data_IF_248168222563
#
_entry.id   IF_248168222563
#
_cell.length_a   1.000
_cell.length_b   1.000
_cell.length_c   1.000
_cell.angle_alpha   90.00
_cell.angle_beta   90.00
_cell.angle_gamma   90.00
#
_symmetry.space_group_name_H-M   'P 1'
#
loop_
_entity.id
_entity.type
_entity.pdbx_description
1 polymer ?
#
# COMPACT_ATOMS: atom_id res chain seq x y z
N UNK A 1 -1.13 -5.00 8.95
CA UNK A 1 -1.57 -4.39 10.24
C UNK A 1 -1.31 -5.27 11.19
N UNK A 2 -1.27 -3.95 12.39
CA UNK A 2 -0.50 -4.95 13.56
C UNK A 2 -1.46 -5.83 13.76
N UNK A 3 -2.73 -5.73 13.93
CA UNK A 3 -3.88 -6.91 13.92
C UNK A 3 -3.77 -7.99 12.76
N UNK A 4 -2.50 -8.76 12.21
CA UNK A 4 -3.14 -9.37 10.59
C UNK A 4 -3.48 -8.52 9.45
N UNK A 5 -4.23 -9.10 9.10
CA UNK A 5 -4.44 -8.67 7.10
C UNK A 5 -5.08 -7.29 7.36
N UNK A 6 -3.91 -6.06 6.20
CA UNK A 6 -5.13 -5.48 6.24
C UNK A 6 -5.34 -4.89 4.97
N UNK A 7 -6.27 -4.03 5.17
CA UNK A 7 -7.58 -3.62 3.71
C UNK A 7 -7.04 -2.03 3.49
N UNK A 8 -6.33 -1.61 2.89
CA UNK A 8 -6.44 -0.20 2.23
C UNK A 8 -7.65 0.21 1.46
N UNK A 9 -8.60 1.47 2.03
CA UNK A 9 -9.69 1.85 1.76
C UNK A 9 -9.53 2.88 0.49
N UNK A 10 -8.31 3.33 0.19
CA UNK A 10 -7.62 4.64 -0.35
C UNK A 10 -7.32 3.87 -1.58
N UNK A 11 -5.95 2.86 -1.64
CA UNK A 11 -5.47 2.21 -2.31
C UNK A 11 -6.57 1.93 -3.23
N UNK A 12 -7.60 0.57 -2.77
CA UNK A 12 -8.71 0.56 -3.53
C UNK A 12 -9.46 1.68 -4.61
N UNK A 13 -9.93 2.61 -3.78
CA UNK A 13 -10.61 4.08 -4.31
C UNK A 13 -9.77 4.99 -5.57
N UNK A 14 -8.43 4.53 -5.18
CA UNK A 14 -7.73 5.25 -6.49
C UNK A 14 -7.34 4.52 -7.57
N UNK A 15 -7.53 2.78 -7.05
CA UNK A 15 -7.58 1.97 -8.75
C UNK A 15 -8.92 1.82 -9.42
N UNK A 16 -10.28 1.75 -8.19
CA UNK A 16 -11.66 1.77 -8.72
C UNK A 16 -11.86 2.82 -10.33
N UNK A 17 -10.87 4.14 -9.93
CA UNK A 17 -11.39 4.96 -10.71
C UNK A 17 -10.07 4.40 -11.83
N UNK A 18 -8.99 4.55 -11.77
CA UNK A 18 -8.03 3.99 -13.10
C UNK A 18 -7.71 2.75 -12.64
N UNK A 19 -7.40 1.70 -13.00
CA UNK A 19 -6.83 0.20 -12.71
C UNK A 19 -5.14 0.78 -12.76
N UNK A 20 -4.21 1.34 -12.78
CA UNK A 20 -3.25 1.75 -13.29
C UNK A 20 -2.59 1.92 -12.13
N UNK A 21 -0.95 1.49 -12.44
CA UNK A 21 0.01 1.66 -11.41
C UNK A 21 0.19 3.52 -10.58
N UNK A 22 0.44 3.95 -11.71
CA UNK A 22 0.59 5.56 -11.80
C UNK A 22 -0.73 6.28 -10.98
N UNK A 23 -2.11 5.25 -10.47
CA UNK A 23 -3.30 6.28 -9.82
C UNK A 23 -3.06 5.63 -8.69
N UNK A 24 -1.90 5.10 -7.99
CA UNK A 24 -1.10 5.19 -6.53
C UNK A 24 0.21 6.15 -6.37
N UNK A 25 -0.08 6.94 -7.16
CA UNK A 25 0.93 7.95 -6.95
C UNK A 25 0.53 9.00 -6.27
N UNK A 26 1.32 9.20 -4.92
CA UNK A 26 0.97 10.37 -3.98
C UNK A 26 -0.21 9.60 -3.31
N UNK A 27 -1.03 8.50 -3.47
CA UNK A 27 -1.20 7.43 -2.37
C UNK A 27 -0.50 7.34 -1.14
N UNK A 28 -1.04 7.65 0.46
CA UNK A 28 -0.08 7.27 1.43
C UNK A 28 -1.30 6.87 2.42
N UNK A 29 -0.40 5.55 2.92
CA UNK A 29 -1.24 4.64 4.04
C UNK A 29 0.05 5.35 5.32
N UNK A 30 -1.62 5.15 6.74
CA UNK A 30 -0.84 6.20 7.89
C UNK A 30 -0.24 4.94 8.34
N UNK A 31 0.86 5.21 8.98
CA UNK A 31 1.70 4.50 9.83
C UNK A 31 1.20 3.61 10.75
N UNK A 32 0.09 4.38 11.66
CA UNK A 32 -0.37 3.92 12.73
C UNK A 32 -0.64 2.95 13.11
N UNK A 33 -1.21 2.06 12.73
CA UNK A 33 -2.02 0.67 12.78
C UNK A 33 -0.78 -0.07 11.86
N UNK A 34 0.25 0.03 11.74
CA UNK A 34 1.73 -0.94 11.53
C UNK A 34 2.66 -1.30 12.35
N UNK A 35 3.05 -2.64 11.93
CA UNK A 35 3.51 -3.17 13.41
C UNK A 35 4.78 -2.59 13.01
N UNK A 36 6.21 -2.07 13.96
CA UNK A 36 7.21 -1.71 14.41
C UNK A 36 8.16 -2.88 14.83
N UNK A 37 8.96 -3.77 14.21
CA UNK A 37 9.97 -4.46 15.05
C UNK A 37 11.20 -4.65 14.48
N UNK A 38 12.24 -5.48 14.96
CA UNK A 38 13.98 -5.58 14.29
C UNK A 38 13.79 -5.19 12.94
N UNK A 39 13.22 -5.80 12.32
CA UNK A 39 12.94 -5.97 10.94
C UNK A 39 12.64 -4.37 9.79
N UNK A 40 11.48 -4.12 10.76
CA UNK A 40 11.47 -2.35 10.02
C UNK A 40 10.81 -2.08 11.08
N UNK A 41 10.47 -0.64 10.34
CA UNK A 41 9.64 0.74 11.04
C UNK A 41 8.45 0.39 10.41
N UNK A 42 7.10 1.29 11.32
CA UNK A 42 6.05 1.31 10.76
C UNK A 42 6.08 2.13 9.58
N UNK A 43 6.24 3.88 9.64
CA UNK A 43 6.85 4.30 8.37
C UNK A 43 6.93 3.56 7.30
N UNK A 44 8.44 2.37 7.57
CA UNK A 44 8.91 1.81 6.17
C UNK A 44 8.00 1.05 5.79
N UNK A 45 7.15 0.32 6.36
CA UNK A 45 6.03 -0.56 5.80
C UNK A 45 5.02 0.04 5.49
N UNK A 46 4.48 1.30 5.40
CA UNK A 46 3.32 1.57 4.93
C UNK A 46 3.89 2.40 3.45
N UNK A 47 5.31 3.18 3.45
CA UNK A 47 5.85 3.19 2.15
C UNK A 47 5.75 1.86 1.02
N UNK A 48 6.38 0.96 2.05
CA UNK A 48 6.11 -0.23 1.19
C UNK A 48 5.29 -1.05 0.92
N UNK A 49 4.22 -1.08 1.08
CA UNK A 49 2.61 -0.90 0.78
C UNK A 49 2.45 -0.73 -0.02
N UNK A 50 2.56 0.91 -0.48
CA UNK A 50 2.18 1.98 -1.64
C UNK A 50 3.43 0.85 -2.85
N UNK A 51 4.48 0.98 -2.66
CA UNK A 51 5.33 0.18 -3.32
C UNK A 51 5.24 -1.29 -4.24
N UNK A 52 4.73 -1.84 -3.27
CA UNK A 52 4.17 -3.25 -3.97
C UNK A 52 2.45 -3.39 -4.51
N UNK A 53 2.01 -2.64 -4.04
CA UNK A 53 0.29 -2.45 -4.51
C UNK A 53 0.70 -2.04 -6.01
N UNK A 54 1.66 -0.47 -6.26
CA UNK A 54 1.89 -0.24 -7.48
C UNK A 54 2.80 -1.70 -8.24
N UNK A 55 3.67 -2.96 -7.89
CA UNK A 55 4.70 -3.74 -8.89
C UNK A 55 3.31 -4.59 -8.81
N UNK A 56 2.23 -5.01 -7.94
CA UNK A 56 1.04 -5.61 -8.21
C UNK A 56 0.32 -5.60 -9.23
N UNK A 57 -0.13 -3.77 -9.53
CA UNK A 57 -1.20 -3.75 -10.54
C UNK A 57 -0.56 -3.75 -11.51
N UNK A 58 0.76 -3.51 -11.62
CA UNK A 58 1.42 -3.45 -13.00
C UNK A 58 1.51 -4.99 -13.39
N UNK A 59 2.22 -5.73 -12.22
CA UNK A 59 1.63 -7.04 -13.07
C UNK A 59 0.41 -7.67 -13.40
N UNK A 60 -0.71 -7.62 -12.72
CA UNK A 60 -1.78 -7.48 -13.29
C UNK A 60 -2.60 -7.52 -14.41
N UNK A 61 -1.74 -5.99 -14.64
CA UNK A 61 -2.29 -5.50 -16.38
C UNK A 61 -1.56 -6.07 -17.46
N UNK A 62 -0.28 -7.10 -16.67
CA UNK A 62 0.69 -7.75 -18.54
C UNK A 62 -0.13 -9.26 -18.60
#
# INVERSE_FOLDING_TARGET
GDNGVFRSKEIEAALATNFDAAALNGVKVPANDLMTDIHASADYRANLIVVMAKRAVAAANA
#
